data_IF_214451849108
#
_entry.id   IF_214451849108
#
_cell.length_a   1.000
_cell.length_b   1.000
_cell.length_c   1.000
_cell.angle_alpha   90.00
_cell.angle_beta   90.00
_cell.angle_gamma   90.00
#
_symmetry.space_group_name_H-M   'P 1'
#
loop_
_entity.id
_entity.type
_entity.pdbx_description
1 polymer ?
#
# COMPACT_ATOMS: atom_id res chain seq x y z
N UNK A 1 41.32 -12.36 8.45
CA UNK A 1 40.64 -11.67 7.17
C UNK A 1 39.62 -11.62 6.68
N UNK A 2 39.02 -10.94 6.99
CA UNK A 2 37.29 -11.08 6.46
C UNK A 2 36.17 -11.83 7.20
N UNK A 3 35.96 -10.76 8.11
CA UNK A 3 34.24 -10.71 8.93
C UNK A 3 33.30 -11.12 8.07
N UNK A 4 32.34 -11.87 8.52
CA UNK A 4 31.18 -12.88 7.94
C UNK A 4 30.15 -12.10 8.93
N UNK A 5 29.20 -11.16 9.41
CA UNK A 5 28.15 -10.60 10.14
C UNK A 5 26.97 -11.31 9.45
N UNK A 6 27.02 -12.42 10.61
CA UNK A 6 25.72 -13.03 10.62
C UNK A 6 24.36 -12.37 11.23
N UNK A 7 23.82 -11.02 10.61
CA UNK A 7 22.97 -10.37 11.20
C UNK A 7 21.86 -10.98 10.91
N UNK A 8 21.34 -11.71 11.83
CA UNK A 8 19.99 -12.64 12.25
C UNK A 8 18.76 -11.37 11.88
N UNK A 9 17.69 -11.51 10.97
CA UNK A 9 16.79 -10.57 10.48
C UNK A 9 16.14 -11.03 11.85
N UNK A 10 15.80 -10.44 12.86
CA UNK A 10 14.64 -10.37 14.24
C UNK A 10 13.33 -9.59 13.40
N UNK A 11 12.34 -10.69 12.80
CA UNK A 11 11.20 -10.73 12.26
C UNK A 11 10.42 -10.59 14.40
N UNK A 12 10.29 -9.23 14.21
CA UNK A 12 9.45 -8.80 15.99
C UNK A 12 7.99 -8.96 14.83
N UNK A 13 7.48 -10.40 14.90
CA UNK A 13 5.76 -10.16 15.48
C UNK A 13 5.33 -8.90 15.89
N UNK A 14 4.93 -8.01 15.42
CA UNK A 14 4.10 -7.26 15.76
C UNK A 14 2.82 -7.70 15.75
N UNK A 15 2.42 -8.60 16.79
CA UNK A 15 1.08 -8.87 16.87
C UNK A 15 0.31 -7.77 17.48
N UNK A 16 -0.42 -6.86 16.67
CA UNK A 16 -1.39 -5.64 16.87
C UNK A 16 -2.87 -6.56 17.15
N UNK A 17 -2.76 -6.75 18.09
CA UNK A 17 -4.06 -7.33 18.84
C UNK A 17 -5.14 -6.22 18.84
N UNK A 18 -6.21 -6.07 18.24
CA UNK A 18 -7.37 -5.01 17.88
C UNK A 18 -7.82 -4.45 19.20
N UNK A 19 -7.03 -3.27 19.42
CA UNK A 19 -7.18 -2.10 20.25
C UNK A 19 -8.35 -1.21 19.71
N UNK A 20 -9.83 -1.82 20.16
CA UNK A 20 -10.37 -0.63 20.11
C UNK A 20 -9.87 0.29 19.96
N UNK A 21 -10.23 1.57 19.25
CA UNK A 21 -9.40 2.82 19.08
C UNK A 21 -10.35 3.63 19.75
N UNK A 22 -9.65 3.71 21.18
CA UNK A 22 -10.38 3.97 22.52
C UNK A 22 -9.57 5.66 22.81
N UNK A 23 -9.01 6.45 22.03
CA UNK A 23 -8.24 8.08 21.45
C UNK A 23 -8.60 8.55 20.71
N UNK A 24 -9.95 9.18 20.46
CA UNK A 24 -10.39 10.44 19.78
C UNK A 24 -9.47 11.44 20.31
N UNK A 25 -8.04 11.89 19.89
CA UNK A 25 -7.37 12.84 20.44
C UNK A 25 -7.91 13.96 20.10
N UNK A 26 -9.15 14.78 19.69
CA UNK A 26 -9.91 15.15 19.89
C UNK A 26 -11.47 15.18 20.23
N UNK A 27 -11.79 14.69 21.32
CA UNK A 27 -13.04 14.43 21.78
C UNK A 27 -13.69 16.20 21.16
N UNK A 28 -15.19 15.48 20.52
CA UNK A 28 -15.94 16.84 20.13
C UNK A 28 -15.64 18.01 21.44
N UNK A 29 -15.10 18.96 21.03
CA UNK A 29 -15.06 20.35 21.98
C UNK A 29 -16.18 20.79 22.22
N UNK A 30 -17.14 21.13 23.28
CA UNK A 30 -18.36 21.41 22.66
C UNK A 30 -18.10 22.97 22.43
N UNK A 31 -19.66 22.80 21.39
CA UNK A 31 -19.52 23.82 20.62
C UNK A 31 -19.50 25.46 21.48
N UNK A 32 -18.70 26.33 21.24
CA UNK A 32 -18.21 27.48 21.74
C UNK A 32 -16.70 27.36 22.62
N UNK A 33 -15.89 26.33 22.56
CA UNK A 33 -14.90 26.28 23.40
C UNK A 33 -13.24 26.85 22.51
N UNK A 34 -12.48 27.33 23.40
CA UNK A 34 -11.32 27.95 22.44
C UNK A 34 -10.82 26.86 21.86
N UNK A 35 -10.22 26.91 20.26
CA UNK A 35 -9.85 26.40 19.44
C UNK A 35 -11.01 25.72 18.63
N UNK A 36 -12.19 25.06 18.71
CA UNK A 36 -13.13 24.61 18.29
C UNK A 36 -12.96 24.89 17.12
N UNK A 37 -13.07 26.20 16.53
CA UNK A 37 -12.97 26.24 14.85
C UNK A 37 -11.85 26.05 14.18
N UNK A 38 -10.67 26.08 14.45
CA UNK A 38 -9.34 25.90 14.37
C UNK A 38 -9.13 24.08 14.38
N UNK A 39 -10.13 23.87 15.16
CA UNK A 39 -9.99 22.12 14.84
C UNK A 39 -10.84 21.44 14.18
N UNK A 40 -12.09 22.55 14.06
CA UNK A 40 -12.56 21.68 12.79
C UNK A 40 -12.33 22.28 11.51
N UNK A 41 -11.67 23.05 11.53
CA UNK A 41 -10.65 23.44 9.85
C UNK A 41 -9.80 22.39 9.59
N UNK A 42 -8.61 21.89 10.88
CA UNK A 42 -8.05 20.53 10.79
C UNK A 42 -9.06 19.73 10.02
N UNK A 43 -9.52 19.13 10.72
CA UNK A 43 -10.56 17.80 9.83
C UNK A 43 -11.44 17.56 8.85
N UNK A 44 -11.80 19.22 8.57
CA UNK A 44 -12.36 20.01 7.07
C UNK A 44 -10.69 19.09 5.75
N UNK A 45 -9.72 20.16 6.24
CA UNK A 45 -8.56 19.81 5.56
C UNK A 45 -8.06 18.17 5.83
N UNK A 46 -8.15 17.78 6.48
CA UNK A 46 -7.97 16.01 6.60
C UNK A 46 -8.85 15.84 5.62
N UNK A 47 -9.64 15.52 5.69
CA UNK A 47 -11.21 14.73 4.62
C UNK A 47 -10.43 15.40 3.04
N UNK A 48 -10.43 16.63 2.72
CA UNK A 48 -10.21 17.34 1.85
C UNK A 48 -8.93 16.50 1.17
N UNK A 49 -8.00 16.84 1.87
CA UNK A 49 -6.66 15.97 1.33
C UNK A 49 -6.43 14.48 1.20
N UNK A 50 -7.27 13.57 2.27
CA UNK A 50 -6.36 12.59 2.63
C UNK A 50 -8.31 11.43 1.71
N UNK A 51 -9.29 12.00 1.76
CA UNK A 51 -10.22 11.18 0.39
C UNK A 51 -9.84 11.12 -0.65
N UNK A 52 -9.36 11.74 -1.77
CA UNK A 52 -8.85 11.61 -2.96
C UNK A 52 -7.95 10.35 -2.85
N UNK A 53 -6.80 10.27 -1.60
CA UNK A 53 -5.75 9.30 -1.95
C UNK A 53 -6.15 7.94 -1.64
N UNK A 54 -7.10 8.25 -0.50
CA UNK A 54 -7.69 7.21 -0.01
C UNK A 54 -8.48 6.03 -1.92
N UNK A 55 -8.81 6.84 -2.26
CA UNK A 55 -9.78 6.31 -3.69
C UNK A 55 -8.99 6.30 -4.60
N UNK A 56 -7.54 6.94 -5.22
CA UNK A 56 -6.75 6.47 -5.79
C UNK A 56 -6.07 5.02 -5.20
N UNK A 57 -5.56 5.31 -4.15
CA UNK A 57 -5.18 3.80 -3.53
C UNK A 57 -5.71 2.77 -3.61
N UNK A 58 -7.44 2.95 -2.96
CA UNK A 58 -8.09 1.80 -3.72
C UNK A 58 -8.44 1.23 -5.24
N UNK A 59 -8.54 1.97 -6.06
CA UNK A 59 -8.56 2.00 -7.85
C UNK A 59 -7.12 1.42 -8.04
N UNK A 60 -6.15 1.44 -7.49
CA UNK A 60 -4.87 0.58 -7.70
C UNK A 60 -4.86 -1.14 -7.47
N UNK A 61 -5.28 -1.01 -6.21
CA UNK A 61 -5.65 -2.02 -5.35
C UNK A 61 -6.52 -3.41 -6.12
N UNK A 62 -7.69 -3.07 -6.77
CA UNK A 62 -8.37 -3.26 -8.03
C UNK A 62 -7.46 -3.82 -8.89
N UNK A 63 -6.79 -3.58 -8.93
CA UNK A 63 -5.55 -4.08 -10.56
C UNK A 63 -5.10 -5.58 -10.08
N UNK A 64 -5.49 -6.33 -11.10
CA UNK A 64 -5.00 -8.06 -10.74
C UNK A 64 -3.73 -8.31 -11.46
N UNK A 65 -2.73 -9.03 -11.89
CA UNK A 65 -2.47 -9.77 -12.24
C UNK A 65 -2.56 -11.01 -13.16
N UNK A 66 -3.16 -11.11 -14.07
CA UNK A 66 -3.63 -12.10 -14.35
C UNK A 66 -2.81 -13.03 -15.50
N UNK A 67 -2.88 -14.40 -15.89
CA UNK A 67 -1.97 -15.17 -17.36
C UNK A 67 -2.61 -14.51 -18.58
N UNK A 68 -1.58 -14.34 -19.53
CA UNK A 68 -2.01 -13.67 -20.59
C UNK A 68 -2.43 -15.34 -21.40
N UNK A 69 -3.94 -14.99 -21.91
CA UNK A 69 -4.04 -16.02 -22.44
C UNK A 69 -2.56 -16.24 -23.70
N UNK A 70 -2.36 -17.40 -23.79
CA UNK A 70 -1.59 -18.37 -24.83
C UNK A 70 -2.35 -18.72 -25.87
N UNK A 71 -2.40 -18.59 -27.04
CA UNK A 71 -3.31 -19.16 -27.96
C UNK A 71 -2.38 -20.71 -28.29
N UNK A 72 -3.26 -22.29 -28.16
CA UNK A 72 -2.69 -23.50 -28.33
C UNK A 72 -2.53 -23.65 -29.60
N UNK A 73 -1.99 -22.98 -30.39
CA UNK A 73 -0.88 -22.87 -31.58
C UNK A 73 0.76 -22.43 -31.40
N UNK A 74 0.97 -22.02 -30.73
CA UNK A 74 2.68 -21.39 -30.38
C UNK A 74 3.89 -22.87 -29.78
N UNK A 75 5.00 -22.21 -30.93
CA UNK A 75 6.05 -23.11 -30.89
C UNK A 75 6.43 -23.40 -29.98
N UNK A 76 7.36 -25.01 -29.75
CA UNK A 76 8.25 -25.48 -29.21
C UNK A 76 9.09 -24.72 -28.70
N UNK A 77 9.61 -23.69 -29.22
CA UNK A 77 10.61 -22.67 -28.84
C UNK A 77 10.17 -21.45 -28.22
N UNK A 78 8.91 -21.56 -28.06
CA UNK A 78 8.88 -20.22 -26.48
C UNK A 78 8.95 -21.25 -25.22
N UNK A 79 9.41 -20.27 -24.18
CA UNK A 79 9.69 -20.13 -23.16
C UNK A 79 8.21 -20.92 -22.12
N UNK A 80 8.19 -22.00 -21.39
CA UNK A 80 7.50 -22.80 -20.44
C UNK A 80 6.95 -21.89 -19.33
N UNK A 81 7.74 -20.59 -19.49
CA UNK A 81 7.14 -19.78 -17.92
C UNK A 81 5.88 -18.79 -18.51
N UNK A 82 5.09 -18.99 -17.62
CA UNK A 82 3.62 -18.10 -18.09
C UNK A 82 3.91 -16.67 -18.29
N UNK A 83 3.20 -16.16 -19.56
CA UNK A 83 3.08 -14.94 -19.24
C UNK A 83 1.78 -14.01 -18.64
N UNK A 84 1.94 -13.31 -17.97
CA UNK A 84 0.92 -12.28 -17.30
C UNK A 84 0.29 -10.94 -18.14
N UNK A 85 -1.04 -10.64 -17.69
CA UNK A 85 -1.37 -9.39 -18.16
C UNK A 85 -1.61 -8.45 -17.16
N UNK A 86 -1.69 -7.31 -17.06
CA UNK A 86 -2.18 -6.01 -15.34
C UNK A 86 -3.72 -5.96 -16.51
N UNK A 87 -5.21 -6.49 -15.70
CA UNK A 87 -6.09 -5.98 -15.48
C UNK A 87 -6.90 -4.96 -15.10
N UNK A 88 -7.12 -4.08 -15.36
CA UNK A 88 -7.31 -2.88 -14.67
C UNK A 88 -8.97 -2.44 -15.54
N UNK A 89 -10.09 -2.32 -14.75
CA UNK A 89 -11.35 -1.60 -14.98
C UNK A 89 -10.98 0.12 -15.60
N UNK A 90 -10.15 0.78 -15.20
CA UNK A 90 -10.35 1.99 -14.87
C UNK A 90 -9.49 2.70 -15.28
N UNK A 91 -7.90 2.01 -16.17
CA UNK A 91 -6.88 2.34 -16.49
C UNK A 91 -6.59 1.32 -17.28
N UNK A 92 -5.57 2.11 -18.60
CA UNK A 92 -4.99 0.99 -19.35
C UNK A 92 -4.09 0.72 -18.89
N UNK A 93 -3.48 0.05 -18.03
CA UNK A 93 -2.18 -0.46 -17.22
C UNK A 93 -2.23 -1.86 -17.84
N UNK A 94 -1.05 -1.65 -18.58
CA UNK A 94 -0.72 -3.17 -19.61
C UNK A 94 -0.02 -3.60 -18.63
N UNK A 95 0.82 -3.25 -17.77
CA UNK A 95 1.98 -3.63 -17.36
C UNK A 95 2.72 -3.46 -15.94
N UNK A 96 3.96 -4.11 -15.44
CA UNK A 96 4.29 -3.41 -14.08
C UNK A 96 4.31 -1.87 -14.12
N UNK A 97 5.37 -1.71 -15.20
CA UNK A 97 5.64 -0.32 -15.55
C UNK A 97 4.67 0.76 -15.30
N UNK A 98 3.48 0.43 -15.61
CA UNK A 98 2.24 0.93 -15.84
C UNK A 98 1.51 1.52 -14.40
N UNK A 99 1.62 0.37 -13.61
CA UNK A 99 1.35 0.01 -11.85
C UNK A 99 2.00 0.84 -11.42
N UNK A 100 3.42 1.09 -11.63
CA UNK A 100 4.94 1.59 -10.94
C UNK A 100 4.33 3.21 -10.96
N UNK A 101 4.28 3.44 -12.11
CA UNK A 101 4.05 4.63 -12.89
C UNK A 101 2.56 5.44 -11.81
N UNK A 102 1.51 4.65 -11.86
CA UNK A 102 0.25 5.15 -11.78
C UNK A 102 0.51 5.45 -10.25
N UNK A 103 1.53 4.17 -9.60
CA UNK A 103 1.96 4.00 -8.06
C UNK A 103 2.45 5.45 -7.43
N UNK A 104 3.23 6.48 -8.13
CA UNK A 104 4.25 7.31 -8.30
C UNK A 104 3.34 8.53 -7.96
N UNK A 105 2.08 8.37 -8.90
CA UNK A 105 1.30 9.34 -9.16
C UNK A 105 0.25 9.99 -8.13
N UNK A 106 0.08 8.60 -7.39
CA UNK A 106 -1.01 8.62 -6.56
C UNK A 106 -0.39 9.31 -5.14
N UNK A 107 0.85 8.62 -4.87
CA UNK A 107 1.88 9.07 -3.95
C UNK A 107 2.31 10.63 -4.22
N UNK A 108 2.48 11.16 -5.47
CA UNK A 108 2.83 12.66 -5.98
C UNK A 108 2.24 13.35 -5.15
N UNK A 109 2.58 14.32 -4.13
CA UNK A 109 2.36 15.38 -3.44
C UNK A 109 1.77 14.87 -1.73
N UNK A 110 1.43 13.74 -1.48
CA UNK A 110 1.13 13.68 -0.59
C UNK A 110 2.05 14.22 0.70
N UNK A 111 3.42 13.94 0.78
CA UNK A 111 4.10 14.44 1.39
C UNK A 111 4.16 15.83 2.06
N UNK A 112 4.20 16.78 0.80
CA UNK A 112 3.76 18.33 1.54
C UNK A 112 2.12 18.20 1.98
N UNK A 113 1.30 17.72 1.55
CA UNK A 113 -0.47 17.20 1.94
C UNK A 113 -0.28 17.05 3.63
N UNK A 114 0.64 15.82 4.08
CA UNK A 114 0.82 15.92 5.43
C UNK A 114 1.59 16.73 5.65
N UNK A 115 2.84 17.17 5.63
CA UNK A 115 3.09 18.51 6.20
C UNK A 115 2.42 19.52 6.33
N UNK A 116 1.63 20.04 5.30
CA UNK A 116 0.54 21.09 5.71
C UNK A 116 -0.75 21.00 6.67
N UNK A 117 -1.01 19.12 6.62
CA UNK A 117 -1.91 19.00 7.92
C UNK A 117 -0.90 19.13 8.94
N UNK A 118 0.10 18.41 9.54
CA UNK A 118 0.91 19.06 10.36
C UNK A 118 1.02 20.62 10.90
N UNK A 119 1.50 21.37 9.93
CA UNK A 119 1.15 23.12 10.10
C UNK A 119 -0.33 23.53 10.65
N UNK A 120 -1.24 22.94 9.82
CA UNK A 120 -2.61 23.04 10.31
C UNK A 120 -2.81 22.31 12.02
N UNK A 121 -2.12 21.16 12.57
CA UNK A 121 -2.51 20.25 13.42
C UNK A 121 -1.63 21.27 14.30
N UNK A 122 -0.63 22.01 14.18
CA UNK A 122 0.05 22.75 15.41
C UNK A 122 -0.54 23.94 15.86
N UNK A 123 -1.12 24.71 14.42
CA UNK A 123 -2.12 26.10 14.91
C UNK A 123 -2.96 25.58 15.82
N UNK A 124 -3.77 24.63 15.45
CA UNK A 124 -5.18 24.23 15.97
C UNK A 124 -4.72 24.16 17.78
N UNK A 125 -4.00 23.03 17.51
CA UNK A 125 -2.93 22.59 19.04
C UNK A 125 -2.89 24.21 20.02
N UNK A 126 -2.36 24.71 19.34
CA UNK A 126 -1.75 25.80 20.48
C UNK A 126 -2.75 27.44 20.22
N UNK A 127 -3.73 27.14 19.32
CA UNK A 127 -4.99 27.73 20.21
C UNK A 127 -5.96 27.28 21.54
N UNK A 128 -5.99 26.09 20.92
CA UNK A 128 -6.57 25.23 21.73
C UNK A 128 -6.34 24.67 23.03
N UNK A 129 -5.14 24.60 23.28
CA UNK A 129 -4.21 25.04 24.28
C UNK A 129 -4.28 25.33 25.96
N UNK A 130 -4.86 24.82 27.03
CA UNK A 130 -5.16 26.18 27.83
C UNK A 130 -3.73 26.50 28.19
N UNK A 131 -3.70 27.86 29.10
CA UNK A 131 -2.15 28.60 29.24
C UNK A 131 -1.90 28.10 30.39
N UNK A 132 -2.41 27.10 31.40
CA UNK A 132 -1.74 26.51 32.13
C UNK A 132 -0.64 25.10 31.75
N UNK A 133 -1.12 24.85 30.78
CA UNK A 133 0.08 23.90 30.07
C UNK A 133 1.16 24.43 28.85
N UNK A 134 2.35 24.48 29.90
CA UNK A 134 3.61 24.80 28.99
C UNK A 134 4.13 24.30 28.02
N UNK A 135 3.94 22.66 28.38
CA UNK A 135 4.45 21.61 27.38
C UNK A 135 3.90 21.16 26.42
N UNK A 136 4.30 20.44 25.82
CA UNK A 136 3.63 19.68 24.66
C UNK A 136 3.06 18.17 24.98
N UNK A 137 1.97 18.19 25.02
CA UNK A 137 1.41 16.50 25.53
C UNK A 137 1.98 15.59 25.17
N UNK A 138 1.53 14.07 25.63
CA UNK A 138 1.84 13.09 25.30
C UNK A 138 1.50 13.11 23.82
N UNK A 139 -0.09 13.39 23.83
CA UNK A 139 -1.42 12.78 22.55
C UNK A 139 -0.70 13.79 21.37
N UNK A 140 0.26 15.34 21.55
CA UNK A 140 0.43 16.09 20.57
C UNK A 140 1.36 15.25 19.83
N UNK A 141 2.39 14.63 20.47
CA UNK A 141 3.78 14.19 20.49
C UNK A 141 3.33 12.68 19.26
N UNK A 142 2.51 12.28 19.40
CA UNK A 142 2.24 10.76 18.99
C UNK A 142 1.58 11.28 17.84
N UNK A 143 1.07 12.45 17.53
CA UNK A 143 0.16 13.01 15.96
C UNK A 143 1.60 13.54 14.89
N UNK A 144 2.61 14.11 16.11
CA UNK A 144 3.53 14.76 15.25
C UNK A 144 4.38 13.64 14.84
N UNK A 145 5.05 12.66 15.35
CA UNK A 145 5.54 11.49 14.93
C UNK A 145 4.46 10.52 13.84
N UNK A 146 3.45 10.99 14.37
CA UNK A 146 2.60 9.97 12.94
C UNK A 146 2.43 10.64 11.91
N UNK A 147 2.21 11.80 11.78
CA UNK A 147 2.53 12.78 10.29
C UNK A 147 4.14 12.43 9.51
N UNK A 148 4.95 12.52 10.40
CA UNK A 148 6.50 12.25 9.96
C UNK A 148 6.51 11.06 9.55
N UNK A 149 6.01 9.90 10.47
CA UNK A 149 6.30 8.33 9.80
C UNK A 149 5.19 8.40 8.57
N UNK A 150 4.40 8.77 8.26
CA UNK A 150 3.95 8.67 7.18
C UNK A 150 4.46 9.43 5.97
N UNK A 151 4.72 10.67 6.15
CA UNK A 151 5.64 11.19 4.81
C UNK A 151 6.69 10.66 4.74
N UNK A 152 7.43 9.54 5.32
CA UNK A 152 8.76 8.98 5.47
C UNK A 152 8.42 7.51 4.83
N UNK A 153 7.29 6.84 4.94
CA UNK A 153 6.22 6.15 4.55
C UNK A 153 6.45 6.27 2.53
N UNK A 154 5.57 7.75 2.44
CA UNK A 154 5.11 7.98 1.51
C UNK A 154 6.63 7.90 0.71
N UNK A 155 7.73 8.13 0.84
CA UNK A 155 9.03 9.07 0.31
C UNK A 155 9.25 8.09 0.32
N UNK A 156 9.65 6.96 0.98
CA UNK A 156 10.34 5.44 0.90
C UNK A 156 10.02 4.91 -0.39
N UNK A 157 8.18 4.42 -0.50
CA UNK A 157 7.66 3.93 -1.55
C UNK A 157 7.59 4.62 -2.67
N UNK A 158 7.60 6.02 -2.77
CA UNK A 158 7.71 6.81 -4.21
C UNK A 158 9.50 6.23 -4.61
N UNK A 159 10.18 6.35 -3.49
CA UNK A 159 11.82 6.17 -4.06
C UNK A 159 11.80 4.53 -4.48
N UNK A 160 10.92 3.59 -3.71
CA UNK A 160 11.44 2.40 -3.84
C UNK A 160 10.14 1.54 -5.83
N UNK A 161 9.22 3.10 -5.65
CA UNK A 161 8.47 2.58 -7.01
C UNK A 161 10.04 3.37 -8.09
N UNK A 162 10.53 4.03 -8.08
CA UNK A 162 11.65 4.74 -9.11
C UNK A 162 12.68 3.36 -9.03
N UNK A 163 13.10 3.13 -8.21
CA UNK A 163 14.28 1.91 -8.33
C UNK A 163 13.53 0.84 -8.91
N UNK A 164 12.86 -0.04 -8.72
CA UNK A 164 11.78 -0.98 -10.01
C UNK A 164 11.41 -0.37 -10.97
N UNK A 165 11.13 0.44 -10.86
CA UNK A 165 11.58 0.95 -12.41
C UNK A 165 12.84 0.92 -13.36
N UNK A 166 13.91 1.33 -12.72
CA UNK A 166 14.98 1.16 -13.31
C UNK A 166 15.45 -0.27 -13.26
N UNK A 167 15.81 -1.03 -12.00
CA UNK A 167 15.69 -2.15 -12.01
C UNK A 167 15.09 -2.95 -12.99
N UNK A 168 13.67 -2.96 -13.30
CA UNK A 168 13.30 -3.73 -14.84
C UNK A 168 13.57 -3.06 -15.96
N UNK A 169 13.86 -1.74 -16.34
CA UNK A 169 14.64 -1.42 -17.06
C UNK A 169 15.80 -2.36 -17.74
N UNK A 170 16.90 -2.26 -16.75
CA UNK A 170 18.41 -3.11 -16.93
C UNK A 170 17.86 -4.51 -17.53
N UNK A 171 16.88 -5.02 -16.33
CA UNK A 171 16.34 -6.28 -16.97
C UNK A 171 16.13 -6.57 -18.26
N UNK A 172 14.87 -5.82 -18.62
CA UNK A 172 14.53 -5.92 -19.79
C UNK A 172 15.27 -5.50 -21.09
N UNK A 173 16.18 -4.77 -20.97
CA UNK A 173 17.42 -4.08 -21.64
C UNK A 173 18.09 -5.09 -22.08
N UNK A 174 19.00 -6.02 -21.18
CA UNK A 174 19.43 -7.41 -21.48
C UNK A 174 18.66 -8.59 -21.49
N UNK A 175 17.33 -8.62 -21.51
CA UNK A 175 16.56 -9.73 -21.63
C UNK A 175 16.41 -9.67 -23.50
N UNK A 176 16.35 -8.11 -23.76
CA UNK A 176 16.25 -8.23 -25.32
C UNK A 176 17.07 -8.22 -26.04
N UNK A 177 18.61 -7.82 -25.21
CA UNK A 177 20.16 -8.11 -26.00
C UNK A 177 20.30 -9.17 -26.24
N UNK A 178 20.02 -10.23 -25.20
CA UNK A 178 20.70 -11.54 -25.37
C UNK A 178 19.04 -12.59 -25.96
N UNK A 179 18.60 -12.47 -26.17
CA UNK A 179 17.33 -13.46 -26.59
C UNK A 179 17.69 -14.85 -25.77
N UNK A 180 17.97 -14.21 -24.77
CA UNK A 180 17.61 -15.37 -23.68
C UNK A 180 16.59 -15.98 -22.95
N UNK A 181 16.52 -17.02 -22.70
CA UNK A 181 15.04 -17.90 -22.20
C UNK A 181 15.15 -17.22 -20.50
N UNK A 182 16.67 -17.46 -19.79
CA UNK A 182 16.72 -17.16 -18.54
C UNK A 182 16.57 -15.66 -18.53
N UNK A 183 16.69 -15.15 -19.32
CA UNK A 183 16.91 -13.56 -19.06
C UNK A 183 15.75 -12.80 -18.84
N UNK A 184 14.90 -13.72 -20.18
CA UNK A 184 13.31 -13.24 -20.01
C UNK A 184 12.36 -13.54 -18.79
N UNK A 185 12.93 -15.00 -18.34
CA UNK A 185 12.36 -15.16 -16.90
C UNK A 185 12.87 -14.71 -15.68
N UNK A 186 14.20 -13.81 -15.79
CA UNK A 186 14.31 -13.25 -14.74
C UNK A 186 13.13 -11.63 -14.61
N UNK A 187 12.86 -10.97 -15.72
CA UNK A 187 12.26 -10.09 -16.26
C UNK A 187 10.87 -10.63 -14.96
N UNK A 188 10.18 -11.42 -15.91
CA UNK A 188 8.69 -12.13 -15.76
C UNK A 188 8.76 -12.28 -14.08
N UNK A 189 9.61 -13.33 -13.07
CA UNK A 189 10.12 -13.21 -11.78
C UNK A 189 9.75 -11.68 -11.40
N UNK A 190 10.82 -11.27 -11.85
CA UNK A 190 10.92 -9.17 -10.90
C UNK A 190 9.33 -8.91 -10.93
N UNK A 191 8.84 -8.86 -12.28
CA UNK A 191 7.24 -8.05 -12.35
C UNK A 191 6.21 -9.07 -11.09
N UNK A 192 6.36 -10.10 -11.14
CA UNK A 192 5.19 -10.73 -9.95
C UNK A 192 5.71 -10.32 -8.93
N UNK A 193 7.10 -10.08 -8.37
CA UNK A 193 7.57 -10.16 -7.17
C UNK A 193 7.36 -8.42 -6.95
N UNK A 194 7.24 -7.63 -7.79
CA UNK A 194 7.44 -6.09 -7.47
C UNK A 194 5.68 -6.34 -7.05
N UNK A 195 5.08 -6.88 -8.41
CA UNK A 195 3.36 -6.73 -8.14
C UNK A 195 2.52 -7.04 -6.49
N UNK A 196 3.18 -8.20 -6.02
CA UNK A 196 3.15 -8.40 -4.54
C UNK A 196 3.38 -7.42 -3.73
N UNK A 197 4.43 -6.90 -3.83
CA UNK A 197 5.30 -6.15 -2.74
C UNK A 197 4.31 -4.48 -2.95
N UNK A 198 3.94 -4.43 -4.01
CA UNK A 198 3.47 -2.79 -4.77
C UNK A 198 1.87 -3.47 -3.63
N UNK A 199 1.21 -4.63 -4.13
CA UNK A 199 0.05 -4.50 -3.30
C UNK A 199 -0.22 -4.46 -2.17
N UNK A 200 1.03 -5.04 -1.47
CA UNK A 200 1.05 -5.24 0.15
C UNK A 200 1.50 -3.52 0.63
N UNK A 201 1.99 -2.81 -0.30
CA UNK A 201 2.88 -1.34 0.21
C UNK A 201 1.07 -1.08 0.27
N UNK A 202 0.79 -0.55 -0.85
CA UNK A 202 -0.68 0.36 -0.98
C UNK A 202 -1.65 -0.07 0.08
N UNK A 203 -2.10 -1.34 0.11
CA UNK A 203 -2.76 -1.32 1.12
C UNK A 203 -2.61 -1.28 2.67
N UNK A 204 -0.94 -1.02 3.02
CA UNK A 204 -0.29 -0.37 4.41
C UNK A 204 -0.92 0.59 4.35
N UNK A 205 -0.74 1.86 3.52
CA UNK A 205 -0.61 2.87 2.87
C UNK A 205 -1.93 3.15 3.16
N UNK A 206 -3.19 2.38 2.36
CA UNK A 206 -3.99 2.94 2.66
C UNK A 206 -4.82 3.01 4.15
N UNK A 207 -4.65 1.83 4.67
CA UNK A 207 -4.87 1.54 6.19
C UNK A 207 -4.10 2.25 7.02
N UNK A 208 -2.97 2.83 7.01
CA UNK A 208 -2.11 3.94 7.36
C UNK A 208 -3.28 5.34 7.56
N UNK A 209 -3.72 5.85 6.37
CA UNK A 209 -4.58 6.44 6.16
C UNK A 209 -5.87 6.54 6.87
N UNK A 210 -6.11 5.48 6.84
CA UNK A 210 -7.46 5.21 7.46
C UNK A 210 -7.28 5.57 9.03
N UNK A 211 -6.57 4.85 9.75
CA UNK A 211 -6.19 4.72 11.22
C UNK A 211 -5.98 5.95 11.17
N UNK A 212 -4.79 6.77 10.72
CA UNK A 212 -4.72 9.00 10.62
C UNK A 212 -5.72 9.02 11.00
N UNK A 213 -6.99 9.31 9.44
CA UNK A 213 -8.40 10.26 9.73
C UNK A 213 -9.28 9.83 10.97
N UNK A 214 -9.00 8.45 11.43
CA UNK A 214 -10.19 7.86 12.61
C UNK A 214 -9.39 8.35 14.13
N UNK A 215 -8.17 8.99 14.21
CA UNK A 215 -7.87 9.82 15.42
C UNK A 215 -8.60 10.94 15.74
N UNK A 216 -8.57 11.85 14.41
CA UNK A 216 -9.59 12.62 14.13
C UNK A 216 -10.85 13.10 13.73
N UNK A 217 -11.44 11.65 14.53
CA UNK A 217 -13.00 11.76 14.09
C UNK A 217 -13.26 11.86 12.20
N UNK A 218 -12.44 11.85 11.44
CA UNK A 218 -13.20 12.24 9.93
C UNK A 218 -13.23 10.85 9.10
N UNK A 219 -14.38 10.72 9.16
CA UNK A 219 -15.13 10.01 8.45
C UNK A 219 -14.56 10.07 7.08
N UNK A 220 -13.85 9.20 6.36
CA UNK A 220 -12.89 9.13 5.17
C UNK A 220 -13.18 7.94 4.15
N UNK A 221 -14.20 6.94 4.61
CA UNK A 221 -15.02 5.85 4.18
C UNK A 221 -15.60 5.81 2.74
N UNK A 222 -16.03 5.51 2.08
CA UNK A 222 -16.74 5.62 0.65
C UNK A 222 -17.86 4.45 1.15
N UNK A 223 -18.90 4.83 0.62
CA UNK A 223 -20.23 3.80 0.70
C UNK A 223 -19.76 1.98 0.37
N UNK A 224 -19.01 2.07 -0.82
CA UNK A 224 -18.39 0.96 -1.14
C UNK A 224 -17.57 0.04 -0.17
N UNK A 225 -17.31 1.04 1.02
CA UNK A 225 -15.97 0.49 1.99
C UNK A 225 -17.14 -0.45 3.21
N UNK A 226 -17.95 0.09 3.44
CA UNK A 226 -19.11 -0.47 4.49
C UNK A 226 -19.57 -1.68 3.98
N UNK A 227 -19.83 -1.96 2.77
CA UNK A 227 -20.03 -3.55 2.10
C UNK A 227 -18.95 -4.07 1.35
N UNK A 228 -18.07 -4.12 1.98
CA UNK A 228 -16.66 -5.19 2.08
C UNK A 228 -16.45 -5.95 3.42
N UNK A 229 -16.78 -6.60 3.22
CA UNK A 229 -16.55 -7.81 4.16
C UNK A 229 -15.09 -7.72 4.28
N UNK A 230 -14.72 -8.62 5.20
CA UNK A 230 -12.97 -8.66 5.38
C UNK A 230 -12.86 -10.08 4.72
N UNK A 231 -11.58 -10.47 3.75
CA UNK A 231 -11.17 -10.72 2.86
C UNK A 231 -10.25 -11.77 3.60
N UNK A 232 -10.93 -12.37 4.85
CA UNK A 232 -10.43 -13.14 6.11
C UNK A 232 -10.82 -14.88 5.25
N UNK A 233 -11.30 -15.06 4.22
CA UNK A 233 -11.59 -16.16 3.56
C UNK A 233 -10.72 -16.42 2.41
N UNK A 234 -9.55 -16.54 2.59
CA UNK A 234 -8.08 -17.36 1.52
C UNK A 234 -8.90 -18.58 0.52
N UNK A 235 -9.48 -18.49 0.23
CA UNK A 235 -10.03 -19.59 -1.08
C UNK A 235 -9.34 -20.92 -0.42
N UNK A 236 -10.43 -22.04 -0.16
CA UNK A 236 -9.84 -23.28 0.21
C UNK A 236 -8.60 -23.94 -0.90
N UNK A 237 -6.97 -24.18 -0.83
CA UNK A 237 -6.52 -24.79 -1.36
C UNK A 237 -7.19 -25.41 -2.45
N UNK A 238 -7.35 -25.60 -3.68
CA UNK A 238 -7.79 -26.64 -4.66
C UNK A 238 -6.83 -27.86 -4.01
N UNK A 239 -8.08 -28.78 -4.13
CA UNK A 239 -8.36 -30.17 -3.47
C UNK A 239 -7.17 -31.23 -4.36
N UNK A 240 -6.62 -31.84 -4.12
CA UNK A 240 -5.63 -33.01 -4.64
C UNK A 240 -6.20 -33.22 -5.85
N UNK A 241 -5.34 -33.24 -6.59
CA UNK A 241 -5.59 -33.74 -8.14
C UNK A 241 -5.95 -35.70 -7.72
N UNK A 242 -6.60 -35.39 -7.63
CA UNK A 242 -7.13 -37.58 -7.88
C UNK A 242 -6.14 -37.89 -8.63
N UNK A 243 -4.93 -39.14 -8.77
CA UNK A 243 -4.50 -39.70 -8.54
C UNK A 243 -5.15 -41.25 -9.06
N UNK A 244 -5.44 -41.24 -10.07
CA UNK A 244 -6.31 -42.39 -10.33
C UNK A 244 -4.90 -43.54 -10.46
N UNK A 245 -5.51 -44.65 -9.55
CA UNK A 245 -4.37 -45.49 -9.58
C UNK A 245 -4.74 -46.67 -10.76
N UNK A 246 -3.74 -46.54 -11.32
CA UNK A 246 -3.66 -47.59 -12.41
C UNK A 246 -2.84 -49.13 -12.27
N UNK A 247 -3.57 -49.88 -11.26
CA UNK A 247 -3.32 -51.53 -11.77
C UNK A 247 -4.84 -52.65 -11.32
N UNK A 248 -4.58 -53.31 -12.57
CA UNK A 248 -5.29 -54.68 -12.08
C UNK A 248 -6.62 -54.74 -12.13
N UNK A 249 -6.95 -55.00 -13.69
CA UNK A 249 -7.83 -56.29 -13.82
C UNK A 249 -7.25 -57.25 -14.83
N UNK A 250 -6.67 -58.49 -14.29
CA UNK A 250 -6.22 -59.46 -14.82
C UNK A 250 -8.02 -60.31 -14.72
N UNK A 251 -8.30 -61.04 -15.86
CA UNK A 251 -9.18 -62.31 -16.36
C UNK A 251 -8.84 -62.49 -17.56
#
# INVERSE_FOLDING_TARGET
>A
MFSSLNTIFSLRNFDMQSTKVLNKLLKEAPKNTKGSKEIAELRELIIELMKPRLGKLRQILKIRMVPATRDEFQDESEDWWPDYELCSDWHAITDINGLLVCTQDALKGMPDDLKFIGEKFDFAYSVAKPETIQNKTKNYILVDELIEDMEDFVTNFSRLCSKNLDERRNLYDLASFTMDTADRIKVKIFDERVFVQLQSRIANLRNYIRDFCTLFDTQVESKEEAESVPTDKLEKPQGTLATEDVDKARA
#
